data_IF_327122280608
#
_entry.id   IF_327122280608
#
_cell.length_a   1.000
_cell.length_b   1.000
_cell.length_c   1.000
_cell.angle_alpha   90.00
_cell.angle_beta   90.00
_cell.angle_gamma   90.00
#
_symmetry.space_group_name_H-M   'P 1'
#
loop_
_entity.id
_entity.type
_entity.pdbx_description
1 polymer ?
#
# COMPACT_ATOMS: atom_id res chain seq x y z
N UNK A 1 24.96 13.09 -15.50
CA UNK A 1 24.62 11.88 -15.91
C UNK A 1 23.39 11.68 -15.08
N UNK A 2 21.71 11.70 -15.31
CA UNK A 2 20.66 11.68 -14.36
C UNK A 2 20.34 12.45 -13.72
N UNK A 3 20.92 13.63 -13.41
CA UNK A 3 20.52 14.35 -12.25
C UNK A 3 20.04 14.23 -10.83
N UNK A 4 21.08 13.21 -10.50
CA UNK A 4 21.19 12.71 -9.13
C UNK A 4 19.68 11.58 -8.72
N UNK A 5 18.67 11.61 -9.58
CA UNK A 5 17.85 10.79 -9.40
C UNK A 5 17.85 9.23 -9.34
N UNK A 6 17.55 8.81 -8.39
CA UNK A 6 17.16 6.87 -8.03
C UNK A 6 16.69 5.91 -9.60
N UNK A 7 15.62 7.09 -9.63
CA UNK A 7 14.45 6.33 -10.95
C UNK A 7 15.58 5.69 -11.59
N UNK A 8 16.53 6.97 -12.68
CA UNK A 8 17.56 7.18 -13.91
C UNK A 8 18.39 6.01 -13.39
N UNK A 9 18.65 6.29 -12.72
CA UNK A 9 20.12 5.27 -12.44
C UNK A 9 19.56 3.27 -12.18
N UNK A 10 18.20 3.66 -11.43
CA UNK A 10 18.23 2.01 -11.58
C UNK A 10 17.07 1.63 -13.08
N UNK A 11 16.91 2.69 -14.22
CA UNK A 11 16.22 2.16 -15.29
C UNK A 11 17.46 2.16 -16.45
N UNK A 12 18.94 3.03 -15.82
CA UNK A 12 20.33 2.22 -16.65
C UNK A 12 20.52 1.08 -16.53
N UNK A 13 20.56 0.61 -14.86
CA UNK A 13 21.17 -1.05 -14.59
C UNK A 13 19.77 -1.90 -15.34
N UNK A 14 18.88 -1.64 -15.90
CA UNK A 14 18.08 -2.30 -15.64
C UNK A 14 17.89 -2.60 -17.67
N UNK A 15 18.89 -1.99 -18.14
CA UNK A 15 18.90 -1.17 -19.58
C UNK A 15 17.42 -0.87 -20.74
N UNK A 16 16.90 0.15 -19.64
CA UNK A 16 15.60 0.98 -20.06
C UNK A 16 16.21 2.35 -20.95
N UNK A 17 17.00 2.12 -21.95
CA UNK A 17 17.28 3.04 -22.50
C UNK A 17 16.65 4.63 -23.52
N UNK A 18 15.58 4.49 -23.57
CA UNK A 18 14.62 5.60 -23.82
C UNK A 18 13.48 5.90 -22.75
N UNK A 19 13.73 5.85 -21.21
CA UNK A 19 12.77 5.81 -20.22
C UNK A 19 13.57 7.78 -19.55
N UNK A 20 12.44 8.27 -19.02
CA UNK A 20 12.53 9.29 -18.09
C UNK A 20 12.57 8.55 -16.81
N UNK A 21 12.20 9.57 -16.04
CA UNK A 21 12.07 8.95 -14.35
C UNK A 21 11.89 9.91 -13.07
N UNK A 22 11.51 9.66 -12.13
CA UNK A 22 11.27 10.56 -11.24
C UNK A 22 11.10 9.71 -10.02
N UNK A 23 11.80 10.06 -8.75
CA UNK A 23 11.63 9.69 -7.52
C UNK A 23 10.68 10.61 -6.76
N UNK A 24 9.64 9.37 -6.17
CA UNK A 24 8.90 9.76 -4.86
C UNK A 24 9.14 9.14 -3.64
N UNK A 25 8.59 10.55 -2.91
CA UNK A 25 9.00 10.49 -1.77
C UNK A 25 7.99 10.09 -0.63
N UNK A 26 7.18 9.72 0.01
CA UNK A 26 6.16 9.44 0.50
C UNK A 26 5.98 8.47 2.14
N UNK A 27 7.57 7.64 2.52
CA UNK A 27 7.76 6.54 3.35
C UNK A 27 6.73 5.69 2.97
N UNK A 28 6.25 4.82 4.15
CA UNK A 28 5.24 3.68 3.44
C UNK A 28 4.22 4.22 2.80
N UNK A 29 3.81 5.62 2.26
CA UNK A 29 2.52 5.74 1.70
C UNK A 29 3.19 5.81 -0.14
N UNK A 30 4.46 5.83 -0.02
CA UNK A 30 5.32 6.35 -1.26
C UNK A 30 4.75 5.56 -2.57
N UNK A 31 4.72 4.45 -2.51
CA UNK A 31 4.16 3.20 -3.43
C UNK A 31 2.66 3.67 -3.83
N UNK A 32 1.78 3.88 -2.84
CA UNK A 32 0.50 4.32 -3.41
C UNK A 32 0.46 6.20 -3.93
N UNK A 33 1.01 6.74 -3.70
CA UNK A 33 1.54 7.82 -4.12
C UNK A 33 1.92 7.81 -5.60
N UNK A 34 2.92 7.09 -6.16
CA UNK A 34 3.72 6.52 -6.89
C UNK A 34 2.66 5.71 -7.94
N UNK A 35 1.57 4.72 -7.63
CA UNK A 35 0.64 4.14 -8.12
C UNK A 35 -0.38 5.13 -8.97
N UNK A 36 -1.20 6.22 -7.81
CA UNK A 36 -1.87 7.17 -8.47
C UNK A 36 -1.40 8.38 -9.77
N UNK A 37 0.22 8.87 -9.45
CA UNK A 37 0.70 9.60 -10.26
C UNK A 37 0.68 8.64 -11.86
N UNK A 38 1.24 7.34 -11.39
CA UNK A 38 1.69 6.74 -12.80
C UNK A 38 0.46 6.46 -13.37
N UNK A 39 -1.08 6.19 -12.71
CA UNK A 39 -2.33 5.91 -13.47
C UNK A 39 -2.87 7.51 -14.04
N UNK A 40 -2.79 8.34 -13.39
CA UNK A 40 -2.67 9.66 -13.78
C UNK A 40 -1.90 10.50 -15.32
N UNK A 41 -0.55 9.62 -15.05
CA UNK A 41 0.21 9.80 -16.34
C UNK A 41 -0.02 9.34 -17.57
N UNK A 42 -0.55 8.26 -17.36
CA UNK A 42 -0.96 6.77 -18.55
C UNK A 42 -2.45 7.82 -18.74
N UNK A 43 -3.43 7.39 -18.23
CA UNK A 43 -4.79 8.35 -18.49
C UNK A 43 -4.90 9.67 -18.95
N UNK A 44 -3.94 10.03 -18.92
CA UNK A 44 -3.95 11.65 -19.46
C UNK A 44 -3.50 11.65 -20.96
N UNK A 45 -2.51 10.51 -21.42
CA UNK A 45 -2.17 10.37 -22.64
C UNK A 45 -0.45 10.76 -22.62
N UNK A 46 -0.10 11.53 -21.56
CA UNK A 46 1.08 12.17 -21.22
C UNK A 46 2.38 11.02 -21.64
N UNK A 47 1.93 9.36 -21.24
CA UNK A 47 2.95 8.30 -21.47
C UNK A 47 2.15 7.28 -21.55
N UNK A 48 2.45 6.54 -22.44
CA UNK A 48 1.85 4.95 -22.59
C UNK A 48 1.64 4.04 -21.99
N UNK A 49 3.40 4.08 -21.40
CA UNK A 49 3.57 3.28 -19.73
C UNK A 49 4.57 3.78 -19.27
N UNK A 50 4.19 3.60 -17.40
CA UNK A 50 4.77 4.19 -16.25
C UNK A 50 5.36 2.54 -15.68
N UNK A 51 6.45 2.81 -15.27
CA UNK A 51 6.91 1.40 -14.29
C UNK A 51 6.99 2.26 -13.01
N UNK A 52 6.67 1.53 -12.14
CA UNK A 52 6.75 2.06 -10.29
C UNK A 52 6.69 1.45 -9.98
N UNK A 53 8.35 1.37 -9.35
CA UNK A 53 9.15 0.46 -8.34
C UNK A 53 9.52 1.04 -7.24
N UNK A 54 9.49 -0.06 -6.37
CA UNK A 54 10.42 0.47 -4.41
C UNK A 54 10.76 -1.00 -4.21
N UNK A 55 11.79 -0.61 -3.54
CA UNK A 55 12.40 -1.52 -2.96
C UNK A 55 13.01 -1.32 -1.15
N UNK A 56 13.44 -2.01 -0.23
CA UNK A 56 13.94 -2.08 0.73
C UNK A 56 15.52 -1.36 1.08
N UNK A 57 16.02 -1.16 1.82
CA UNK A 57 17.37 -1.31 2.22
C UNK A 57 17.90 -1.52 3.22
N UNK A 58 19.22 -1.93 3.54
CA UNK A 58 19.96 -2.51 4.29
C UNK A 58 19.72 -1.65 5.52
N UNK A 59 19.99 -0.41 5.55
CA UNK A 59 19.82 0.65 6.71
C UNK A 59 18.17 0.16 7.35
N UNK A 60 17.32 0.17 6.85
CA UNK A 60 15.78 -0.04 7.02
C UNK A 60 16.00 -1.41 7.91
N UNK A 61 16.55 -2.36 7.47
CA UNK A 61 16.56 -3.66 7.81
C UNK A 61 17.69 -3.41 9.63
N UNK A 62 18.74 -2.81 9.61
CA UNK A 62 19.57 -3.07 10.51
C UNK A 62 18.41 -1.55 12.03
N UNK A 63 17.53 -0.64 11.29
CA UNK A 63 16.49 -0.29 12.20
C UNK A 63 15.71 -0.95 12.79
N UNK A 64 15.17 -1.99 12.30
CA UNK A 64 13.77 -3.02 12.51
C UNK A 64 14.06 -3.99 13.92
N UNK A 65 15.40 -4.45 13.22
CA UNK A 65 16.45 -5.34 13.80
C UNK A 65 16.53 -4.96 15.32
N UNK A 66 17.09 -3.71 15.45
CA UNK A 66 16.95 -3.00 16.72
C UNK A 66 16.14 -3.40 17.70
N UNK A 67 14.76 -3.17 17.58
CA UNK A 67 13.73 -3.29 18.68
C UNK A 67 13.43 -5.13 19.06
N UNK A 68 14.16 -5.39 18.24
CA UNK A 68 13.82 -7.33 18.22
C UNK A 68 15.77 -7.91 18.96
N UNK A 69 16.50 -7.07 18.76
CA UNK A 69 17.77 -7.27 19.70
C UNK A 69 17.59 -6.63 21.50
N UNK A 70 16.16 -5.20 21.40
CA UNK A 70 16.26 -5.09 22.91
C UNK A 70 15.40 -5.72 23.76
N UNK A 71 15.08 -6.84 23.01
CA UNK A 71 13.88 -8.07 23.55
C UNK A 71 14.57 -8.60 23.80
N UNK A 72 15.56 -9.16 23.82
CA UNK A 72 16.43 -10.37 23.51
C UNK A 72 16.08 -11.57 22.79
N UNK A 73 15.69 -11.10 21.61
CA UNK A 73 15.08 -12.10 20.48
C UNK A 73 15.83 -12.00 18.94
N UNK A 74 15.90 -13.41 18.49
CA UNK A 74 16.40 -12.96 16.99
C UNK A 74 16.59 -12.22 16.29
N UNK A 75 16.81 -11.52 15.25
CA UNK A 75 16.48 -10.52 14.29
C UNK A 75 15.44 -11.74 13.54
N UNK A 76 14.12 -11.60 13.11
CA UNK A 76 12.99 -11.72 12.35
C UNK A 76 12.89 -11.35 11.06
N UNK A 77 13.39 -10.51 11.26
CA UNK A 77 13.80 -9.84 9.72
C UNK A 77 14.99 -9.47 8.96
N UNK A 78 15.28 -10.43 7.89
CA UNK A 78 16.92 -10.11 7.04
C UNK A 78 16.76 -10.01 5.93
N UNK A 79 15.38 -10.21 4.96
CA UNK A 79 14.88 -10.18 4.08
C UNK A 79 15.15 -8.82 3.29
N UNK A 80 15.60 -8.73 2.17
CA UNK A 80 15.58 -7.26 1.11
C UNK A 80 14.25 -7.79 0.46
N UNK A 81 12.99 -6.94 0.31
CA UNK A 81 11.50 -7.14 -0.62
C UNK A 81 11.82 -5.65 -1.65
N UNK A 82 11.46 -5.95 -2.68
CA UNK A 82 10.54 -5.14 -3.96
C UNK A 82 9.97 -5.45 -4.65
N UNK A 83 9.39 -4.24 -5.25
CA UNK A 83 8.55 -5.05 -6.26
C UNK A 83 8.57 -3.97 -7.31
N UNK A 84 7.86 -4.58 -8.35
CA UNK A 84 7.24 -3.14 -10.02
C UNK A 84 6.29 -3.65 -10.45
N UNK A 85 6.05 -2.54 -10.77
CA UNK A 85 4.17 -2.31 -11.65
C UNK A 85 4.38 -1.99 -12.51
N UNK A 86 3.54 -2.10 -13.67
CA UNK A 86 3.50 -1.51 -15.43
C UNK A 86 2.23 -1.22 -15.02
N UNK A 87 2.25 0.14 -15.39
CA UNK A 87 0.90 0.38 -15.87
C UNK A 87 0.87 1.03 -17.41
N UNK A 88 -0.26 0.82 -17.90
CA UNK A 88 -0.30 1.34 -19.22
C UNK A 88 -1.39 1.72 -19.88
N UNK A 89 -1.03 1.84 -20.65
CA UNK A 89 -2.78 2.45 -21.38
C UNK A 89 -3.83 1.34 -21.43
N UNK A 90 -5.05 1.08 -21.31
CA UNK A 90 -6.33 -0.01 -20.95
C UNK A 90 -6.09 -0.68 -22.43
N UNK A 91 -5.61 -1.95 -22.06
CA UNK A 91 -5.52 -3.35 -22.69
C UNK A 91 -7.14 -4.17 -23.38
N UNK A 92 -7.79 -3.92 -22.10
CA UNK A 92 -9.20 -4.44 -22.37
C UNK A 92 -8.74 -5.68 -21.17
N UNK A 93 -7.72 -5.73 -21.14
CA UNK A 93 -7.30 -7.32 -20.15
C UNK A 93 -7.20 -7.21 -18.74
N UNK A 94 -6.53 -6.81 -18.64
CA UNK A 94 -5.60 -6.37 -17.19
C UNK A 94 -6.59 -5.59 -16.12
N UNK A 95 -6.38 -5.41 -14.93
CA UNK A 95 -7.30 -5.05 -13.91
C UNK A 95 -7.12 -3.10 -14.26
N UNK A 96 -8.20 -2.24 -14.17
CA UNK A 96 -8.26 -0.71 -14.17
C UNK A 96 -8.03 -0.34 -13.03
N UNK A 97 -7.24 0.67 -13.12
CA UNK A 97 -6.80 1.39 -11.78
C UNK A 97 -7.92 2.69 -11.52
N UNK A 98 -8.84 2.90 -10.79
CA UNK A 98 -9.80 3.74 -10.75
C UNK A 98 -9.05 5.21 -9.72
N UNK A 99 -8.39 5.92 -10.57
CA UNK A 99 -8.80 7.55 -10.07
C UNK A 99 -9.63 8.32 -9.55
N UNK A 100 -10.97 8.07 -9.88
CA UNK A 100 -12.15 8.74 -9.26
C UNK A 100 -12.35 8.25 -7.99
N UNK A 101 -11.62 7.39 -7.69
CA UNK A 101 -12.02 7.04 -5.83
C UNK A 101 -10.68 6.63 -5.19
N UNK A 102 -10.32 8.05 -5.36
CA UNK A 102 -8.50 8.06 -4.42
C UNK A 102 -9.15 9.16 -3.07
N UNK A 103 -9.27 8.43 -2.04
CA UNK A 103 -9.22 9.20 -0.94
C UNK A 103 -7.85 9.84 -0.54
N UNK A 104 -8.02 11.58 0.20
CA UNK A 104 -6.92 12.12 0.46
C UNK A 104 -7.32 12.69 1.92
N UNK A 105 -5.97 12.39 2.85
CA UNK A 105 -5.80 12.57 3.89
C UNK A 105 -5.13 14.03 4.04
N UNK A 106 -5.93 15.20 4.50
CA UNK A 106 -5.59 16.53 4.26
C UNK A 106 -4.38 16.92 5.98
N UNK A 107 -3.55 17.88 5.32
CA UNK A 107 -2.85 18.26 6.79
C UNK A 107 -3.51 18.82 8.02
N UNK A 108 -4.93 19.10 7.92
CA UNK A 108 -6.20 19.16 8.54
C UNK A 108 -7.00 18.22 9.29
N UNK A 109 -6.65 16.93 8.94
CA UNK A 109 -7.30 15.71 9.71
C UNK A 109 -7.07 15.15 10.90
N UNK A 110 -5.89 15.49 11.11
CA UNK A 110 -5.11 15.41 12.33
C UNK A 110 -4.96 13.53 12.11
N UNK A 111 -4.13 13.42 13.37
CA UNK A 111 -3.40 11.54 13.25
C UNK A 111 -3.94 10.35 13.76
N UNK A 112 -5.28 10.92 13.93
CA UNK A 112 -6.10 9.68 14.61
C UNK A 112 -6.43 8.71 13.31
N UNK A 113 -6.06 7.37 14.16
CA UNK A 113 -6.37 5.99 13.22
C UNK A 113 -7.90 6.69 12.29
N UNK A 114 -8.70 6.86 13.31
CA UNK A 114 -10.50 6.71 12.98
C UNK A 114 -10.30 7.60 11.80
N UNK A 115 -9.73 9.01 11.63
CA UNK A 115 -10.03 10.53 11.13
C UNK A 115 -9.10 10.10 9.63
N UNK A 116 -8.04 9.55 9.90
CA UNK A 116 -6.98 8.25 8.59
C UNK A 116 -8.03 7.82 7.80
N UNK A 117 -8.71 6.93 8.24
CA UNK A 117 -9.24 5.81 7.40
C UNK A 117 -10.20 6.29 7.02
N UNK A 118 -11.68 7.27 7.36
CA UNK A 118 -12.44 7.98 7.24
C UNK A 118 -11.85 8.69 5.90
N UNK A 119 -10.84 9.32 5.99
CA UNK A 119 -10.18 10.35 4.78
C UNK A 119 -10.05 9.16 3.82
N UNK A 120 -9.71 8.19 3.78
CA UNK A 120 -8.79 7.27 3.37
C UNK A 120 -9.76 6.15 2.56
N UNK A 121 -10.68 5.87 3.18
CA UNK A 121 -11.73 5.10 2.73
C UNK A 121 -13.38 5.13 2.30
N UNK A 122 -13.53 5.38 3.68
CA UNK A 122 -15.35 5.72 3.84
C UNK A 122 -15.11 7.25 2.60
N UNK A 123 -14.74 8.87 3.07
CA UNK A 123 -15.17 9.80 2.29
C UNK A 123 -14.95 9.20 0.64
N UNK A 124 -14.03 8.74 -0.03
CA UNK A 124 -13.87 8.87 -1.35
C UNK A 124 -14.67 7.88 -1.79
N UNK A 125 -15.14 6.46 -1.03
CA UNK A 125 -16.30 5.43 -1.45
C UNK A 125 -17.67 6.57 -1.37
N UNK A 126 -17.51 7.01 -0.36
CA UNK A 126 -19.33 7.77 -0.06
C UNK A 126 -19.19 8.71 -1.52
N UNK A 127 -18.47 9.60 -1.51
CA UNK A 127 -18.45 10.52 -2.78
C UNK A 127 -18.82 9.70 -4.23
N UNK A 128 -18.43 8.35 -4.43
CA UNK A 128 -18.81 7.59 -5.86
C UNK A 128 -19.51 6.75 -5.74
N UNK A 129 -21.24 7.28 -4.64
CA UNK A 129 -21.86 6.41 -4.36
C UNK A 129 -21.88 4.95 -3.68
N UNK A 130 -20.34 4.14 -3.62
CA UNK A 130 -19.84 3.37 -3.19
C UNK A 130 -20.39 3.00 -1.52
N UNK A 131 -20.20 1.55 -0.73
CA UNK A 131 -20.04 1.15 0.25
C UNK A 131 -18.80 0.63 0.63
N UNK A 132 -18.53 1.03 1.83
CA UNK A 132 -17.00 -0.39 2.15
C UNK A 132 -17.42 -1.60 2.39
N UNK A 133 -18.45 -2.08 2.06
CA UNK A 133 -19.32 -3.20 2.27
C UNK A 133 -19.22 -4.07 0.76
N UNK A 134 -18.86 -3.20 -0.29
CA UNK A 134 -19.07 -3.30 -1.63
C UNK A 134 -17.31 -3.32 -1.95
N UNK A 135 -16.58 -3.52 -1.46
CA UNK A 135 -14.87 -3.21 -1.77
C UNK A 135 -14.50 -4.66 -1.14
N UNK A 136 -14.31 -5.84 -2.09
CA UNK A 136 -13.70 -7.10 -2.02
C UNK A 136 -13.07 -7.47 -1.04
N UNK A 137 -11.75 -6.55 -1.09
CA UNK A 137 -10.76 -6.88 -0.53
C UNK A 137 -10.01 -5.60 -0.24
N UNK A 138 -9.54 -5.44 0.81
CA UNK A 138 -8.36 -4.11 1.42
C UNK A 138 -6.73 -5.01 1.91
N UNK A 139 -6.33 -4.00 1.38
CA UNK A 139 -4.72 -4.26 1.59
C UNK A 139 -3.64 -3.45 2.54
N UNK A 140 -4.22 -2.49 3.59
CA UNK A 140 -3.91 -1.38 4.19
C UNK A 140 -2.60 -2.36 5.25
N UNK A 141 -1.59 -1.44 4.86
CA UNK A 141 -0.22 -1.86 5.83
C UNK A 141 -0.15 -3.50 6.07
N UNK A 142 0.56 -4.44 4.88
CA UNK A 142 0.40 -5.90 4.92
C UNK A 142 2.04 -6.14 5.94
N UNK A 143 2.25 -5.85 6.87
CA UNK A 143 3.31 -6.17 7.56
C UNK A 143 2.69 -7.65 8.04
N UNK A 144 3.75 -8.72 7.93
CA UNK A 144 3.80 -9.89 8.84
C UNK A 144 3.49 -10.16 10.38
N UNK A 145 2.63 -10.60 11.16
CA UNK A 145 2.35 -10.44 12.44
C UNK A 145 3.56 -11.14 12.84
N UNK A 146 4.02 -11.94 12.57
CA UNK A 146 4.92 -13.23 13.73
C UNK A 146 6.27 -11.79 13.57
N UNK A 147 6.36 -11.00 12.79
CA UNK A 147 7.70 -10.34 13.03
C UNK A 147 6.84 -8.82 13.94
N UNK A 148 6.18 -8.50 13.55
CA UNK A 148 5.29 -7.49 14.57
C UNK A 148 4.92 -7.07 15.61
N UNK A 149 4.64 -8.81 16.15
CA UNK A 149 3.66 -9.22 17.20
C UNK A 149 5.13 -9.11 18.04
N UNK A 150 6.39 -10.00 18.12
CA UNK A 150 7.18 -10.37 18.79
C UNK A 150 7.89 -8.22 19.12
N UNK A 151 7.80 -7.79 18.10
CA UNK A 151 8.56 -6.61 18.04
C UNK A 151 7.55 -5.79 19.08
N UNK A 152 6.54 -5.99 19.11
CA UNK A 152 4.91 -5.21 20.35
C UNK A 152 4.35 -4.34 19.36
N UNK A 153 4.15 -4.37 18.01
CA UNK A 153 3.71 -3.36 17.17
C UNK A 153 2.32 -3.72 16.87
N UNK A 154 2.30 -5.36 17.27
CA UNK A 154 1.17 -6.37 16.92
C UNK A 154 0.59 -6.52 15.72
N UNK A 155 -0.54 -7.12 15.65
CA UNK A 155 -1.12 -7.85 13.78
C UNK A 155 -1.94 -6.48 13.14
N UNK A 156 -1.14 -5.94 12.53
CA UNK A 156 -1.31 -4.29 12.08
C UNK A 156 -1.91 -4.73 10.85
N UNK A 157 -2.14 -5.59 10.03
CA UNK A 157 -3.12 -5.63 8.79
C UNK A 157 -4.57 -5.83 9.93
N UNK A 158 -4.77 -6.89 10.43
CA UNK A 158 -5.95 -6.63 11.42
C UNK A 158 -6.86 -6.60 12.30
N UNK A 159 -5.89 -5.24 12.46
CA UNK A 159 -6.01 -3.85 13.27
C UNK A 159 -6.89 -2.98 12.30
N UNK A 160 -6.02 -2.57 11.19
CA UNK A 160 -6.40 -1.87 10.28
C UNK A 160 -7.73 -2.28 9.51
N UNK A 161 -8.30 -3.71 9.31
CA UNK A 161 -9.48 -4.53 8.91
C UNK A 161 -10.57 -4.33 10.36
N UNK A 162 -10.27 -4.24 10.99
CA UNK A 162 -10.97 -3.96 12.66
C UNK A 162 -11.84 -2.80 12.25
N UNK A 163 -10.46 -1.67 12.16
CA UNK A 163 -11.02 -0.23 12.07
C UNK A 163 -11.75 0.02 10.57
N UNK A 164 -11.76 -0.57 9.47
CA UNK A 164 -12.26 -0.56 8.22
C UNK A 164 -13.71 -0.62 8.73
N UNK A 165 -14.02 -2.05 9.01
CA UNK A 165 -15.09 -2.64 9.69
C UNK A 165 -15.84 -1.86 10.98
N UNK A 166 -15.03 -0.83 11.55
CA UNK A 166 -16.07 -0.28 12.44
C UNK A 166 -16.66 1.14 11.91
N UNK A 167 -15.96 1.40 11.02
CA UNK A 167 -16.63 2.48 10.41
C UNK A 167 -17.66 2.60 9.25
N UNK A 168 -17.74 0.93 9.01
CA UNK A 168 -18.73 0.42 8.39
C UNK A 168 -19.97 0.28 9.39
N UNK A 169 -19.45 -0.48 10.60
CA UNK A 169 -21.08 -0.19 11.46
C UNK A 169 -21.25 1.29 11.98
N UNK A 170 -20.52 1.77 12.17
CA UNK A 170 -20.70 3.41 12.43
C UNK A 170 -21.74 3.99 11.19
N UNK A 171 -21.34 3.46 10.09
CA UNK A 171 -22.28 4.51 8.83
C UNK A 171 -22.98 3.92 8.61
N UNK A 172 -23.81 2.55 9.55
CA UNK A 172 -25.12 2.09 9.02
C UNK A 172 -24.87 0.75 7.70
N UNK A 173 -23.49 0.50 7.30
CA UNK A 173 -23.67 -0.43 6.50
C UNK A 173 -23.18 -1.69 6.78
N UNK A 174 -22.79 -2.30 8.05
CA UNK A 174 -22.77 -3.54 8.78
C UNK A 174 -23.32 -3.20 10.19
N UNK A 175 -23.73 -4.63 10.45
CA UNK A 175 -24.29 -5.06 11.77
C UNK A 175 -23.22 -5.23 12.87
N UNK A 176 -22.85 -4.70 14.04
CA UNK A 176 -21.29 -4.89 14.55
C UNK A 176 -21.19 -6.18 14.95
N UNK A 177 -22.05 -7.16 15.15
CA UNK A 177 -21.76 -9.12 15.14
C UNK A 177 -21.05 -9.22 13.97
N UNK A 178 -21.41 -8.54 12.70
CA UNK A 178 -20.46 -8.96 11.35
C UNK A 178 -19.00 -8.66 11.23
N UNK A 179 -18.71 -7.99 12.13
CA UNK A 179 -17.37 -7.16 12.23
C UNK A 179 -16.26 -8.47 12.08
N UNK A 180 -16.43 -9.38 12.74
CA UNK A 180 -15.95 -11.10 12.78
C UNK A 180 -15.34 -11.43 11.33
N UNK A 181 -16.63 -11.12 10.61
CA UNK A 181 -16.66 -12.35 9.35
C UNK A 181 -16.14 -11.34 8.69
N UNK A 182 -16.52 -9.88 8.71
CA UNK A 182 -16.30 -8.46 7.46
C UNK A 182 -14.28 -8.66 7.49
N UNK A 183 -13.65 -8.63 8.95
CA UNK A 183 -12.24 -9.03 8.84
C UNK A 183 -12.12 -10.13 7.87
N UNK A 184 -11.98 -10.73 7.90
CA UNK A 184 -11.92 -12.81 7.25
C UNK A 184 -12.06 -12.76 5.94
N UNK A 185 -13.41 -11.64 6.01
CA UNK A 185 -14.18 -12.23 4.29
C UNK A 185 -12.85 -10.55 3.57
N UNK A 186 -12.93 -9.73 3.96
CA UNK A 186 -12.39 -8.44 2.98
C UNK A 186 -11.00 -8.26 3.43
N UNK A 187 -10.29 -9.22 4.41
CA UNK A 187 -8.76 -9.15 5.06
C UNK A 187 -7.86 -9.61 4.06
N UNK A 188 -6.42 -9.55 3.90
CA UNK A 188 -5.65 -10.60 3.64
C UNK A 188 -4.81 -10.94 4.99
N UNK A 189 -4.20 -11.73 4.84
CA UNK A 189 -2.93 -11.90 5.59
C UNK A 189 -1.82 -11.40 5.39
N UNK A 190 -0.92 -10.57 6.77
CA UNK A 190 0.03 -10.10 6.46
C UNK A 190 1.03 -10.73 5.74
N UNK A 191 1.94 -10.08 5.02
CA UNK A 191 2.57 -10.73 3.94
C UNK A 191 4.11 -9.88 3.99
N UNK A 192 4.42 -9.12 3.68
CA UNK A 192 5.01 -8.18 3.67
C UNK A 192 6.61 -7.95 4.97
N UNK A 193 7.46 -8.10 4.50
CA UNK A 193 8.56 -7.43 5.52
C UNK A 193 8.26 -6.20 5.92
N UNK A 194 8.58 -5.36 6.79
CA UNK A 194 8.65 -4.36 7.78
C UNK A 194 9.73 -2.92 6.93
N UNK A 195 9.64 -3.19 5.75
CA UNK A 195 10.61 -2.33 4.74
C UNK A 195 10.03 -1.51 4.15
N UNK A 196 9.17 -0.27 5.27
CA UNK A 196 9.34 1.15 4.51
C UNK A 196 7.87 1.15 3.83
N UNK A 197 8.49 0.55 2.30
CA UNK A 197 7.75 0.75 1.18
C UNK A 197 7.23 -0.62 1.27
N UNK A 198 7.67 -1.35 1.43
CA UNK A 198 7.31 -3.18 1.14
C UNK A 198 6.04 -3.34 1.60
N UNK A 199 5.61 -2.84 2.79
CA UNK A 199 4.01 -3.15 3.97
C UNK A 199 3.07 -2.39 3.16
N UNK A 200 3.35 -1.38 1.88
CA UNK A 200 2.35 -0.06 1.70
C UNK A 200 0.92 -0.77 1.17
N UNK A 201 0.50 -2.26 0.99
CA UNK A 201 -0.53 -2.58 0.64
C UNK A 201 -0.38 -3.13 -0.90
N UNK A 202 0.40 -2.05 -2.07
CA UNK A 202 0.67 -1.93 -3.72
C UNK A 202 1.18 -3.07 -3.78
N UNK A 203 1.75 -3.97 -3.36
CA UNK A 203 2.76 -5.11 -3.69
C UNK A 203 1.41 -6.17 -3.62
N UNK A 204 0.82 -6.35 -3.06
CA UNK A 204 -0.78 -6.87 -3.21
C UNK A 204 -1.31 -7.23 -4.71
N UNK A 205 -1.29 -6.45 -5.76
CA UNK A 205 -1.29 -6.23 -6.98
C UNK A 205 -0.12 -7.37 -7.75
N UNK A 206 0.40 -8.13 -7.26
CA UNK A 206 1.12 -8.85 -8.28
C UNK A 206 0.57 -10.41 -7.73
N UNK A 207 -0.18 -10.40 -6.61
CA UNK A 207 -0.67 -11.89 -6.27
C UNK A 207 -2.10 -11.77 -6.31
N UNK A 208 -2.74 -10.48 -6.55
CA UNK A 208 -4.31 -9.71 -6.29
C UNK A 208 -4.76 -9.77 -7.85
N UNK A 209 -3.99 -9.29 -9.11
CA UNK A 209 -4.36 -10.01 -10.49
C UNK A 209 -5.29 -11.18 -10.56
N UNK A 210 -4.72 -12.45 -10.36
CA UNK A 210 -5.17 -13.37 -10.06
C UNK A 210 -6.79 -13.52 -9.55
N UNK A 211 -6.99 -12.46 -8.49
CA UNK A 211 -8.13 -12.67 -7.88
C UNK A 211 -8.96 -11.52 -7.80
N UNK A 212 -8.98 -10.72 -9.36
CA UNK A 212 -9.58 -9.42 -9.47
C UNK A 212 -10.35 -9.97 -10.10
#
# INVERSE_FOLDING_TARGET
RGGGNTAKACGEIAGIKGATGVDMRGFCAGPAHALITAAALVQSGVYKNVVVFAGGCTAKLGMNGRDHVKKNIPILEDCLGGFAVLVSENDGISPVLRTDVVGKHTIAHGAAPQAVIQALVLDPLAKNGMKITDVDKFAPEMQIPDITEPAGAGDVPTQNYKMIGALAVKSGQLERKQLPLFVKKHGYPGYASTQGHIPSGVPIIGHGIEHI
#
